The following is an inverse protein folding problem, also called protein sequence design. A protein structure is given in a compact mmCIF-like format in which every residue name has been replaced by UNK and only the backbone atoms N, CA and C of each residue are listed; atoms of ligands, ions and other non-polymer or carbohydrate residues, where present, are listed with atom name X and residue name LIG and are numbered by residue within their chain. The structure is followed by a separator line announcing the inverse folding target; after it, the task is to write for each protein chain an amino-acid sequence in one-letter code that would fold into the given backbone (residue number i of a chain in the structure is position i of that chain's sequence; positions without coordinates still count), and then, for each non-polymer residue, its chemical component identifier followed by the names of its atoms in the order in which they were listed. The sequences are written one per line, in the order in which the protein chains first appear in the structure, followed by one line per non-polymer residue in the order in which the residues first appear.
data_IF_152200666019
#
_entry.id   IF_152200666019
#
_cell.length_a   1.000
_cell.length_b   1.000
_cell.length_c   1.000
_cell.angle_alpha   90.00
_cell.angle_beta   90.00
_cell.angle_gamma   90.00
#
_symmetry.space_group_name_H-M   'P 1'
#
loop_
_entity.id
_entity.type
_entity.pdbx_description
1 polymer ?
#
# COMPACT_ATOMS: atom_id res chain seq x y z
N UNK A 1 3.78 4.55 10.13
CA UNK A 1 2.79 4.66 10.29
C UNK A 1 2.85 5.26 8.74
N UNK A 2 3.66 5.07 7.75
CA UNK A 2 3.58 6.07 6.38
C UNK A 2 3.13 6.87 5.76
N UNK A 3 2.09 5.88 5.62
CA UNK A 3 0.88 5.52 4.58
C UNK A 3 0.04 6.83 3.97
N UNK A 4 -0.10 7.65 5.47
CA UNK A 4 -1.13 9.35 5.35
C UNK A 4 -0.38 10.12 5.79
N UNK A 5 0.28 10.04 6.89
CA UNK A 5 0.91 11.14 7.76
C UNK A 5 2.29 11.31 7.85
N UNK A 6 3.18 10.78 6.84
CA UNK A 6 4.67 11.54 6.40
C UNK A 6 5.13 10.45 7.60
N UNK A 7 6.49 11.55 7.99
CA UNK A 7 7.68 11.35 8.87
C UNK A 7 8.16 12.58 8.75
N UNK A 8 7.99 13.66 9.63
CA UNK A 8 8.08 15.02 9.88
C UNK A 8 9.89 14.84 10.25
N UNK A 9 10.23 13.95 10.83
CA UNK A 9 11.21 13.79 11.26
C UNK A 9 11.98 13.32 10.45
N UNK A 10 12.14 12.34 9.52
CA UNK A 10 12.81 11.98 8.20
C UNK A 10 12.71 12.91 7.79
N UNK A 11 12.15 13.59 7.54
CA UNK A 11 11.71 14.91 5.92
C UNK A 11 10.71 13.99 5.68
N UNK A 12 9.65 13.17 5.73
CA UNK A 12 9.30 12.82 4.46
C UNK A 12 7.86 13.40 4.75
N UNK A 13 7.10 13.73 3.76
CA UNK A 13 6.20 14.66 3.55
C UNK A 13 4.86 13.06 3.58
N UNK A 14 3.67 13.77 3.77
CA UNK A 14 2.76 12.69 3.49
C UNK A 14 2.77 12.50 2.37
N UNK A 15 2.06 10.83 2.13
CA UNK A 15 2.77 10.07 0.94
C UNK A 15 1.91 10.67 -0.29
N UNK A 16 0.89 11.38 -0.19
CA UNK A 16 -0.52 11.69 -1.07
C UNK A 16 0.93 12.63 -1.79
N UNK A 17 1.94 13.68 -1.62
CA UNK A 17 2.59 14.37 -2.03
C UNK A 17 4.43 13.55 -1.72
N UNK A 18 4.68 12.20 -1.23
CA UNK A 18 5.73 11.71 -1.34
C UNK A 18 6.50 11.89 -2.85
N UNK A 19 7.68 12.78 -2.63
CA UNK A 19 8.48 13.07 -3.78
C UNK A 19 9.44 12.44 -4.09
N UNK A 20 10.62 12.09 -5.58
CA UNK A 20 11.55 11.79 -5.10
C UNK A 20 12.39 12.30 -4.25
N UNK A 21 12.70 13.70 -4.02
CA UNK A 21 13.67 13.85 -3.28
C UNK A 21 13.36 13.61 -1.78
N UNK A 22 12.48 13.58 -1.05
CA UNK A 22 11.83 12.55 -0.16
C UNK A 22 12.76 11.37 -0.03
N UNK A 23 13.06 11.19 -1.10
CA UNK A 23 13.84 9.69 -0.63
C UNK A 23 15.43 9.58 -1.20
N UNK A 24 15.99 9.54 -0.16
CA UNK A 24 17.07 9.98 -0.24
C UNK A 24 18.37 8.99 -1.14
N UNK A 25 18.21 7.89 -1.60
CA UNK A 25 18.96 6.85 -2.61
C UNK A 25 17.91 6.55 -3.67
N UNK A 26 19.26 6.93 -4.80
CA UNK A 26 18.39 6.14 -6.22
C UNK A 26 17.68 4.68 -5.95
N UNK A 27 18.30 4.19 -5.06
CA UNK A 27 17.64 2.97 -5.26
C UNK A 27 15.94 2.91 -4.92
N UNK A 28 16.06 3.53 -3.73
CA UNK A 28 14.59 3.90 -2.57
C UNK A 28 13.72 4.95 -3.92
N UNK A 29 14.24 5.85 -4.55
CA UNK A 29 13.86 6.55 -5.60
C UNK A 29 12.64 5.77 -6.71
N UNK A 30 13.25 4.38 -7.43
CA UNK A 30 12.97 3.47 -8.49
C UNK A 30 11.81 3.22 -7.65
N UNK A 31 11.66 2.95 -6.07
CA UNK A 31 10.32 1.96 -5.28
C UNK A 31 9.33 3.25 -5.01
N UNK A 32 9.32 4.39 -5.50
CA UNK A 32 8.47 4.81 -5.01
C UNK A 32 7.22 5.42 -5.81
N UNK A 33 7.21 5.00 -7.31
CA UNK A 33 6.18 4.65 -7.88
C UNK A 33 5.11 3.21 -7.80
N UNK A 34 5.72 2.30 -7.21
CA UNK A 34 5.32 0.75 -6.76
C UNK A 34 4.52 1.74 -5.20
N UNK A 35 5.26 2.53 -4.45
CA UNK A 35 4.37 2.87 -3.24
C UNK A 35 3.26 3.62 -3.62
N UNK A 36 3.59 4.57 -4.64
CA UNK A 36 2.33 5.64 -5.08
C UNK A 36 0.86 4.63 -5.61
N UNK A 37 1.24 3.55 -6.39
CA UNK A 37 0.35 2.47 -7.32
C UNK A 37 -0.17 1.65 -5.54
N UNK A 38 0.58 0.89 -4.83
CA UNK A 38 -0.03 0.59 -3.65
C UNK A 38 -1.35 1.38 -2.79
N UNK A 39 -0.69 2.89 -2.70
CA UNK A 39 -1.66 3.69 -1.79
C UNK A 39 -3.11 3.86 -2.81
N UNK A 40 -2.92 4.22 -4.07
CA UNK A 40 -3.77 4.18 -4.75
C UNK A 40 -4.97 2.77 -4.54
N UNK A 41 -4.18 1.77 -4.95
CA UNK A 41 -5.18 0.67 -4.84
C UNK A 41 -6.09 1.02 -3.11
N UNK A 42 -5.08 0.64 -1.79
CA UNK A 42 -5.69 1.08 -0.68
C UNK A 42 -6.93 1.72 -0.81
N UNK A 43 -6.51 3.36 -0.85
CA UNK A 43 -7.60 4.53 -1.27
C UNK A 43 -8.82 3.74 -2.41
N UNK A 44 -8.74 3.18 -3.05
CA UNK A 44 -9.78 2.74 -3.73
C UNK A 44 -10.51 1.64 -2.78
N UNK A 45 -9.70 0.98 -1.94
CA UNK A 45 -11.08 -0.11 -1.37
C UNK A 45 -11.22 0.68 -0.16
N UNK A 46 -10.82 1.91 0.87
CA UNK A 46 -11.29 2.36 1.68
C UNK A 46 -12.93 2.94 1.17
N UNK A 47 -14.15 2.60 2.13
CA UNK A 47 -15.27 3.07 1.44
C UNK A 47 -15.30 4.49 1.73
N UNK A 48 -16.54 5.08 0.85
CA UNK A 48 -16.68 6.31 0.83
C UNK A 48 -17.19 7.11 2.08
N UNK A 49 -16.88 8.31 2.94
CA UNK A 49 -17.04 8.36 4.28
C UNK A 49 -16.34 7.61 5.31
N UNK A 50 -15.64 6.73 4.90
CA UNK A 50 -14.53 6.83 6.19
C UNK A 50 -13.14 7.19 5.71
N UNK A 51 -13.31 7.52 4.25
CA UNK A 51 -11.62 8.55 3.98
C UNK A 51 -11.74 9.58 5.04
N UNK A 52 -10.46 10.06 5.56
CA UNK A 52 -10.28 11.01 6.51
C UNK A 52 -8.89 11.79 5.78
N UNK A 53 -8.86 12.78 5.07
CA UNK A 53 -8.27 13.92 4.14
C UNK A 53 -7.11 14.14 5.01
N UNK A 54 -6.76 14.51 6.32
CA UNK A 54 -5.79 14.57 7.17
C UNK A 54 -5.78 13.61 8.63
N UNK A 55 -6.06 12.42 8.36
CA UNK A 55 -5.46 11.00 9.75
C UNK A 55 -4.26 11.93 10.48
N UNK A 56 -5.08 11.16 11.89
CA UNK A 56 -3.31 11.06 12.86
C UNK A 56 -3.26 9.34 12.63
N UNK A 57 -1.89 9.34 13.37
CA UNK A 57 -1.32 8.25 12.83
C UNK A 57 -2.15 7.15 13.24
N UNK A 58 -2.90 7.37 14.19
CA UNK A 58 -4.24 6.29 14.43
C UNK A 58 -4.86 5.76 13.51
N UNK A 59 -5.79 7.01 13.05
CA UNK A 59 -6.84 7.15 12.19
C UNK A 59 -6.19 6.23 10.71
N UNK A 60 -5.05 6.73 10.44
CA UNK A 60 -4.43 6.04 9.19
C UNK A 60 -4.17 4.51 9.58
N UNK A 61 -4.00 3.79 10.42
CA UNK A 61 -3.61 2.66 10.83
C UNK A 61 -5.09 1.95 10.56
N UNK A 62 -5.64 2.47 11.20
CA UNK A 62 -7.33 1.62 11.37
C UNK A 62 -8.26 1.66 9.78
N UNK A 63 -7.95 2.93 8.66
CA UNK A 63 -7.85 2.78 7.82
C UNK A 63 -6.99 1.95 6.54
N UNK A 64 -6.04 1.43 7.24
CA UNK A 64 -5.00 0.89 6.54
C UNK A 64 -5.32 -1.35 6.69
N UNK A 65 -5.94 -1.25 8.49
CA UNK A 65 -6.85 -2.34 8.78
C UNK A 65 -8.25 -2.46 8.24
N UNK A 66 -8.39 -1.55 7.85
CA UNK A 66 -10.44 -2.19 7.31
C UNK A 66 -9.89 -1.97 5.73
N UNK A 67 -8.97 -1.73 5.16
CA UNK A 67 -8.35 -1.86 3.17
C UNK A 67 -7.55 -3.18 3.30
N UNK A 68 -6.86 -3.73 4.06
CA UNK A 68 -6.00 -4.89 3.77
C UNK A 68 -6.77 -5.46 3.19
N UNK A 69 -8.18 -6.37 3.83
CA UNK A 69 -9.07 -7.76 3.47
C UNK A 69 -9.17 -7.32 1.83
N UNK A 70 -9.45 -6.23 1.83
CA UNK A 70 -10.05 -5.82 0.43
C UNK A 70 -9.68 -5.82 -0.48
N UNK A 71 -8.08 -6.16 -0.66
CA UNK A 71 -6.77 -5.95 -1.51
C UNK A 71 -6.99 -7.41 -1.75
N UNK A 72 -6.49 -7.31 -3.46
CA UNK A 72 -6.76 -8.92 -3.99
C UNK A 72 -4.88 -9.37 -3.83
N UNK A 73 -4.81 -9.93 -2.45
CA UNK A 73 -3.49 -10.41 -1.97
C UNK A 73 -4.27 -12.01 -1.59
N UNK A 74 -4.08 -12.38 -2.31
CA UNK A 74 -3.85 -14.30 -1.87
C UNK A 74 -3.24 -14.62 -0.77
N UNK A 75 -4.39 -15.48 0.17
CA UNK A 75 -4.28 -15.90 1.73
C UNK A 75 -2.74 -16.82 2.12
N UNK A 76 -2.56 -17.31 0.81
CA UNK A 76 -1.54 -18.68 0.56
C UNK A 76 -0.66 -18.06 -0.19
N UNK A 77 1.28 -18.52 0.48
CA UNK A 77 2.13 -18.40 -0.61
C UNK A 77 1.99 -19.06 -1.88
N UNK A 78 2.52 -19.04 -2.99
CA UNK A 78 2.93 -20.67 -3.76
C UNK A 78 3.41 -21.56 -3.25
N UNK A 79 3.65 -21.66 -1.81
CA UNK A 79 4.11 -22.74 -1.23
C UNK A 79 3.12 -23.72 -0.80
N UNK A 80 1.92 -23.37 -0.33
CA UNK A 80 0.52 -23.42 0.19
C UNK A 80 0.75 -22.92 1.29
N UNK A 81 1.76 -22.26 1.82
CA UNK A 81 2.06 -21.86 3.55
C UNK A 81 1.14 -20.50 3.57
N UNK A 82 0.14 -20.14 4.53
CA UNK A 82 -0.22 -19.04 4.89
C UNK A 82 0.31 -17.78 5.13
N UNK A 83 0.31 -16.67 4.27
CA UNK A 83 0.49 -16.00 4.18
C UNK A 83 0.39 -14.53 5.31
N UNK A 84 1.02 -13.97 5.56
CA UNK A 84 1.04 -13.11 6.90
C UNK A 84 1.01 -11.64 6.05
N UNK A 85 -0.27 -10.92 5.71
CA UNK A 85 -0.89 -10.09 5.25
C UNK A 85 -0.43 -8.50 5.90
N UNK A 86 -0.38 -9.03 7.12
CA UNK A 86 0.09 -7.68 7.38
C UNK A 86 1.77 -7.32 7.97
N UNK A 87 2.66 -8.75 7.36
CA UNK A 87 4.06 -8.20 7.20
C UNK A 87 4.86 -7.80 6.04
N UNK A 88 3.24 -8.17 4.88
CA UNK A 88 3.97 -7.93 3.50
C UNK A 88 5.14 -6.71 3.30
N UNK A 89 5.91 -6.51 2.71
CA UNK A 89 6.31 -5.10 1.86
C UNK A 89 5.41 -5.80 1.02
N UNK A 90 5.71 -3.79 0.98
CA UNK A 90 4.58 -2.97 -0.13
C UNK A 90 4.61 -3.24 -1.75
N UNK A 91 6.04 -3.63 -1.99
CA UNK A 91 6.25 -3.84 -3.13
C UNK A 91 5.98 -5.35 -3.73
N UNK A 92 6.03 -6.41 -2.84
CA UNK A 92 5.68 -8.05 -2.89
C UNK A 92 4.04 -8.03 -2.59
N UNK A 93 3.22 -7.08 -1.59
CA UNK A 93 2.02 -7.28 -2.05
C UNK A 93 1.60 -6.40 -3.51
N UNK A 94 2.00 -5.39 -4.00
CA UNK A 94 1.65 -4.84 -5.23
C UNK A 94 1.72 -5.81 -6.55
N UNK A 95 3.03 -6.85 -6.50
CA UNK A 95 3.25 -7.60 -7.72
C UNK A 95 2.26 -8.73 -7.35
N UNK A 96 1.89 -9.18 -6.11
CA UNK A 96 0.65 -10.06 -6.35
C UNK A 96 -0.33 -9.47 -6.56
N UNK A 97 -1.44 -8.36 -6.03
CA UNK A 97 -2.39 -7.54 -6.63
C UNK A 97 -2.48 -7.51 -8.07
N UNK A 98 -1.06 -7.12 -8.78
CA UNK A 98 -0.95 -7.32 -10.32
C UNK A 98 -1.12 -8.47 -10.90
N UNK A 99 -0.52 -9.77 -10.52
CA UNK A 99 -0.63 -11.15 -11.11
C UNK A 99 -2.09 -11.36 -10.87
N UNK A 100 -3.09 -11.40 -10.08
CA UNK A 100 -3.96 -11.31 -9.56
C UNK A 100 -5.19 -11.29 -10.63
N UNK A 101 -4.83 -9.90 -11.01
CA UNK A 101 -5.37 -9.06 -11.94
C UNK A 101 -5.52 -9.53 -13.46
N UNK A 102 -3.96 -10.26 -13.56
CA UNK A 102 -4.16 -10.54 -15.05
C UNK A 102 -4.51 -12.37 -14.99
N UNK A 103 -4.48 -13.29 -13.82
CA UNK A 103 -5.53 -14.36 -13.89
C UNK A 103 -6.75 -13.92 -13.98
N UNK A 104 -7.30 -13.01 -13.26
CA UNK A 104 -9.39 -12.51 -13.69
C UNK A 104 -9.49 -12.09 -14.48
N UNK A 105 -8.32 -11.62 -15.43
CA UNK A 105 -8.85 -11.10 -17.03
C UNK A 105 -8.30 -12.67 -17.98
N UNK A 106 -7.88 -13.53 -17.74
CA UNK A 106 -7.42 -14.92 -18.20
C UNK A 106 -9.14 -15.92 -18.43
N UNK A 107 -9.57 -15.54 -17.00
CA UNK A 107 -11.11 -16.48 -16.78
C UNK A 107 -12.63 -16.25 -17.27
N UNK A 108 -11.97 -14.63 -17.64
CA UNK A 108 -13.32 -13.72 -18.26
C UNK A 108 -13.13 -13.76 -19.79
#
# INVERSE_FOLDING_TARGET
VYWCCGDPSGRIGPYRFLQWQDLSTCGKRKTLSAYRCMMMEIQAKVPRGCWISTPTVQQAREMLQGAIPKLRISDVTPKNRQRRKDQLKWSTALNEIRENRSRSSQDA
#
